data_IF_984234211886
#
_entry.id   IF_984234211886
#
_cell.length_a   1.000
_cell.length_b   1.000
_cell.length_c   1.000
_cell.angle_alpha   90.00
_cell.angle_beta   90.00
_cell.angle_gamma   90.00
#
_symmetry.space_group_name_H-M   'P 1'
#
loop_
_entity.id
_entity.type
_entity.pdbx_description
1 polymer ?
#
# COMPACT_ATOMS: atom_id res chain seq x y z
N UNK A 1 -0.04 15.73 -15.33
CA UNK A 1 0.29 14.08 -15.59
C UNK A 1 0.49 13.44 -14.33
N UNK A 2 -0.55 12.76 -13.84
CA UNK A 2 -0.84 12.17 -12.45
C UNK A 2 0.00 11.16 -12.72
N UNK A 3 1.37 11.13 -12.02
CA UNK A 3 2.00 10.04 -11.95
C UNK A 3 1.34 8.71 -10.57
N UNK A 4 1.12 7.95 -11.36
CA UNK A 4 0.66 7.17 -11.04
C UNK A 4 1.57 5.75 -9.98
N UNK A 5 1.34 5.53 -8.56
CA UNK A 5 2.32 4.75 -8.18
C UNK A 5 2.67 3.64 -8.56
N UNK A 6 4.35 3.32 -8.34
CA UNK A 6 4.75 2.02 -9.19
C UNK A 6 4.78 1.35 -7.91
N UNK A 7 4.00 0.54 -8.22
CA UNK A 7 3.43 -0.50 -6.68
C UNK A 7 4.55 -1.80 -7.00
N UNK A 8 5.02 -1.99 -8.07
CA UNK A 8 5.34 -2.78 -8.30
C UNK A 8 6.49 -2.90 -8.21
N UNK A 9 7.45 -1.89 -8.14
CA UNK A 9 8.99 -1.11 -7.77
C UNK A 9 9.20 -1.15 -6.07
N UNK A 10 8.01 -0.68 -5.65
CA UNK A 10 7.84 -0.44 -4.04
C UNK A 10 7.55 -1.82 -3.17
N UNK A 11 7.05 -3.17 -4.07
CA UNK A 11 6.77 -4.29 -3.71
C UNK A 11 7.81 -5.08 -3.03
N UNK A 12 9.52 -4.55 -4.40
CA UNK A 12 10.40 -5.08 -4.56
C UNK A 12 11.25 -4.93 -3.08
N UNK A 13 11.20 -3.84 -2.85
CA UNK A 13 11.96 -3.11 -1.51
C UNK A 13 11.10 -3.16 -0.13
N UNK A 14 9.83 -3.63 -0.21
CA UNK A 14 9.08 -4.09 1.10
C UNK A 14 9.59 -5.33 1.78
N UNK A 15 10.14 -5.20 3.19
CA UNK A 15 10.60 -6.28 3.95
C UNK A 15 9.39 -7.15 4.06
N UNK A 16 9.96 -8.33 4.94
CA UNK A 16 9.05 -9.67 5.10
C UNK A 16 8.89 -9.33 6.56
N UNK A 17 9.13 -8.86 7.02
CA UNK A 17 9.68 -8.56 8.73
C UNK A 17 7.55 -7.57 8.72
N UNK A 18 7.28 -7.91 10.24
CA UNK A 18 5.85 -7.74 10.97
C UNK A 18 6.51 -5.40 11.30
N UNK A 19 5.26 -5.03 11.10
CA UNK A 19 5.08 -3.73 11.40
C UNK A 19 3.69 -2.84 10.80
N UNK A 20 3.89 -1.69 10.85
CA UNK A 20 2.92 -0.55 10.10
C UNK A 20 3.12 -0.40 8.91
N UNK A 21 1.72 0.17 7.78
CA UNK A 21 2.16 0.87 7.08
C UNK A 21 1.03 1.71 6.51
N UNK A 22 1.35 2.78 6.16
CA UNK A 22 0.30 4.23 5.97
C UNK A 22 0.26 4.19 4.83
N UNK A 23 -0.89 4.28 3.84
CA UNK A 23 -1.08 5.18 2.53
C UNK A 23 -1.26 6.31 2.35
N UNK A 24 -0.79 6.99 1.83
CA UNK A 24 -0.86 8.49 1.56
C UNK A 24 -1.73 9.24 0.06
N UNK A 25 -2.63 9.81 0.33
CA UNK A 25 -3.19 10.62 -1.41
C UNK A 25 -2.43 11.74 -2.24
N UNK A 26 -2.37 11.96 -3.14
CA UNK A 26 -1.83 12.76 -3.99
C UNK A 26 -1.16 14.62 -3.33
N UNK A 27 -2.36 14.51 -2.18
CA UNK A 27 -2.09 15.45 -1.18
C UNK A 27 -1.31 15.31 -0.06
N UNK A 28 -0.91 14.29 0.21
CA UNK A 28 0.12 13.80 1.14
C UNK A 28 -0.78 13.60 2.53
N UNK A 29 -1.91 13.33 2.50
CA UNK A 29 -2.91 13.01 3.42
C UNK A 29 -2.83 11.42 3.65
N UNK A 30 -2.88 10.53 5.02
CA UNK A 30 -2.92 9.40 5.06
C UNK A 30 -4.66 9.30 5.34
N UNK A 31 -4.46 8.22 3.88
CA UNK A 31 -6.13 7.68 3.75
C UNK A 31 -6.39 6.88 4.28
N UNK A 32 -4.89 5.63 4.82
CA UNK A 32 -5.65 4.34 5.36
C UNK A 32 -4.36 4.16 6.28
N UNK A 33 -4.19 3.15 6.98
CA UNK A 33 -3.12 3.24 8.11
C UNK A 33 -3.70 1.68 8.63
N UNK A 34 -2.40 0.43 8.62
CA UNK A 34 -2.77 -0.81 8.83
C UNK A 34 -1.31 -1.47 9.60
N UNK A 35 -1.46 -2.92 10.19
CA UNK A 35 -0.31 -3.41 10.75
C UNK A 35 -0.54 -4.84 10.01
N UNK A 36 0.83 -5.25 10.32
CA UNK A 36 0.97 -6.55 9.41
C UNK A 36 1.69 -7.68 10.40
N UNK A 37 1.76 -8.79 10.05
CA UNK A 37 2.72 -9.63 10.51
C UNK A 37 3.50 -9.91 9.75
N UNK A 38 3.68 -9.38 8.22
CA UNK A 38 4.52 -9.91 6.72
C UNK A 38 3.75 -8.76 6.29
N UNK A 39 4.64 -7.79 6.45
CA UNK A 39 4.54 -6.30 5.68
C UNK A 39 4.58 -7.22 3.77
N UNK A 40 5.32 -7.20 3.40
CA UNK A 40 5.59 -7.90 1.99
C UNK A 40 3.90 -8.29 1.77
N UNK A 41 3.83 -9.31 1.71
CA UNK A 41 2.32 -10.21 2.02
C UNK A 41 1.28 -9.29 2.19
N UNK A 42 1.16 -8.79 2.82
CA UNK A 42 0.46 -7.62 3.54
C UNK A 42 -0.35 -6.39 2.35
N UNK A 43 0.81 -6.10 1.60
CA UNK A 43 0.92 -4.75 0.55
C UNK A 43 0.48 -5.54 -0.33
N UNK A 44 1.26 -6.90 -0.63
CA UNK A 44 1.05 -7.15 -1.94
C UNK A 44 -0.36 -7.59 -2.44
N UNK A 45 -1.46 -8.16 -1.57
CA UNK A 45 -2.67 -8.01 -1.56
C UNK A 45 -3.69 -7.71 -1.97
N UNK A 46 -2.98 -5.86 -1.45
CA UNK A 46 -3.72 -4.58 -2.48
C UNK A 46 -3.63 -4.81 -3.99
N UNK A 47 -3.05 -5.30 -4.44
CA UNK A 47 -2.19 -4.96 -5.94
C UNK A 47 -2.42 -6.12 -6.65
N UNK A 48 -3.56 -7.56 -6.11
CA UNK A 48 -3.56 -8.36 -7.13
C UNK A 48 -4.79 -7.47 -7.78
N UNK A 49 -4.84 -8.92 -8.78
CA UNK A 49 -5.83 -8.53 -9.95
C UNK A 49 -7.30 -8.99 -9.56
N UNK A 50 -7.89 -9.64 -8.47
CA UNK A 50 -9.10 -9.74 -7.83
C UNK A 50 -8.75 -9.10 -6.54
N UNK A 51 -9.01 -7.85 -6.47
CA UNK A 51 -9.65 -7.42 -5.10
C UNK A 51 -11.30 -7.79 -4.68
N UNK A 52 -10.95 -8.43 -3.89
CA UNK A 52 -12.45 -8.71 -2.96
C UNK A 52 -13.62 -7.67 -3.00
N UNK A 53 -13.32 -6.32 -3.01
CA UNK A 53 -14.42 -5.05 -2.72
C UNK A 53 -13.97 -3.85 -3.40
N UNK A 54 -14.55 -2.97 -4.18
CA UNK A 54 -14.97 -1.78 -4.88
C UNK A 54 -14.26 -0.43 -3.92
N UNK A 55 -14.27 -1.21 -2.55
CA UNK A 55 -13.62 -0.17 -1.65
C UNK A 55 -12.25 -0.24 -1.88
N UNK A 56 -11.81 -1.33 -1.94
CA UNK A 56 -10.36 -1.68 -1.24
C UNK A 56 -9.50 -0.79 -3.07
N UNK A 57 -10.44 -0.96 -4.13
CA UNK A 57 -10.59 -0.84 -5.59
C UNK A 57 -10.09 0.56 -5.68
N UNK A 58 -10.98 1.57 -5.28
CA UNK A 58 -11.17 2.92 -4.74
C UNK A 58 -9.95 3.53 -3.61
N UNK A 59 -9.86 2.40 -2.80
CA UNK A 59 -8.48 3.06 -2.27
C UNK A 59 -7.22 3.41 -2.68
N UNK A 60 -7.23 1.97 -3.73
CA UNK A 60 -5.66 1.63 -4.03
C UNK A 60 -4.97 2.24 -5.09
N UNK A 61 -6.51 3.05 -5.85
CA UNK A 61 -6.60 4.11 -7.08
C UNK A 61 -6.28 5.73 -6.44
N UNK A 62 -6.04 5.58 -4.90
CA UNK A 62 -5.68 6.71 -4.48
C UNK A 62 -4.24 6.95 -3.84
N UNK A 63 -3.84 6.19 -4.06
CA UNK A 63 -2.43 5.75 -3.26
C UNK A 63 -1.59 6.40 -4.09
N UNK A 64 -0.29 7.67 -3.51
CA UNK A 64 0.16 7.96 -4.36
C UNK A 64 1.72 7.52 -3.61
N UNK A 65 1.67 7.48 -2.40
CA UNK A 65 2.65 6.86 -1.53
C UNK A 65 2.71 5.83 -0.11
N UNK A 66 3.33 5.09 0.20
CA UNK A 66 3.23 4.62 0.97
C UNK A 66 4.79 4.29 2.07
N UNK A 67 4.54 4.46 3.37
CA UNK A 67 5.06 4.30 4.14
C UNK A 67 5.36 2.85 5.02
N UNK A 68 6.13 2.24 5.34
CA UNK A 68 6.54 1.29 6.30
C UNK A 68 7.32 1.18 7.47
N UNK A 69 6.97 1.29 8.51
CA UNK A 69 7.76 1.09 10.11
C UNK A 69 7.71 -0.81 10.42
N UNK A 70 8.55 -0.71 10.47
CA UNK A 70 9.35 -2.54 11.38
C UNK A 70 9.36 -2.00 12.84
N UNK A 71 8.67 -3.30 13.37
CA UNK A 71 8.24 -3.52 14.69
C UNK A 71 9.18 -4.50 15.26
#
# INVERSE_FOLDING_TARGET
MSDQFDAKAFLKTVTSQPGVYRMYDAGGTVIYVGKAKDLKKRLSSYFRSNLASRKTEALVAQIQQIDVTVT
#
